data_IF_861055469733
#
_entry.id   IF_861055469733
#
_cell.length_a   1.000
_cell.length_b   1.000
_cell.length_c   1.000
_cell.angle_alpha   90.00
_cell.angle_beta   90.00
_cell.angle_gamma   90.00
#
_symmetry.space_group_name_H-M   'P 1'
#
loop_
_entity.id
_entity.type
_entity.pdbx_description
1 polymer ?
#
# COMPACT_ATOMS: atom_id res chain seq x y z
N UNK A 1 -4.58 5.53 19.35
CA UNK A 1 -3.86 5.83 18.36
C UNK A 1 -4.70 4.06 18.12
N UNK A 2 -5.86 3.65 17.33
CA UNK A 2 -6.72 2.43 16.98
C UNK A 2 -5.55 1.32 16.79
N UNK A 3 -5.31 0.45 18.25
CA UNK A 3 -4.75 -0.52 17.98
C UNK A 3 -5.29 -1.45 16.59
N UNK A 4 -5.24 -1.38 15.42
CA UNK A 4 -5.46 -1.83 14.43
C UNK A 4 -4.36 -2.61 14.23
N UNK A 5 -4.60 -4.44 14.54
CA UNK A 5 -3.79 -5.17 14.67
C UNK A 5 -3.34 -5.57 13.72
N UNK A 6 -2.47 -5.13 12.68
CA UNK A 6 -2.16 -5.42 11.36
C UNK A 6 -1.14 -6.48 11.43
N UNK A 7 -1.43 -7.44 10.46
CA UNK A 7 -0.35 -8.55 10.52
C UNK A 7 1.54 -7.85 10.11
N UNK A 8 1.99 -8.49 10.70
CA UNK A 8 3.81 -7.97 10.30
C UNK A 8 4.09 -7.62 9.38
N UNK A 9 3.01 -8.44 7.99
CA UNK A 9 3.22 -8.31 6.64
C UNK A 9 3.09 -7.11 5.96
N UNK A 10 1.57 -6.55 6.79
CA UNK A 10 0.49 -5.18 6.25
C UNK A 10 1.65 -4.16 6.78
N UNK A 11 2.37 -4.30 7.87
CA UNK A 11 2.53 -3.15 8.60
C UNK A 11 4.05 -2.67 7.74
N UNK A 12 5.06 -3.52 7.66
CA UNK A 12 6.14 -3.72 6.74
C UNK A 12 5.34 -2.94 5.04
N UNK A 13 4.85 -3.53 4.59
CA UNK A 13 3.87 -2.51 3.33
C UNK A 13 3.34 -1.43 3.35
N UNK A 14 2.77 -1.19 4.72
CA UNK A 14 2.26 0.26 4.73
C UNK A 14 3.52 1.28 5.28
N UNK A 15 4.73 0.65 5.50
CA UNK A 15 5.76 1.64 5.81
C UNK A 15 6.77 1.76 4.54
N UNK A 16 6.56 0.63 3.88
CA UNK A 16 7.40 0.86 2.05
C UNK A 16 6.63 2.06 0.97
N UNK A 17 5.13 1.95 1.34
CA UNK A 17 4.19 2.87 0.72
C UNK A 17 4.37 4.68 1.82
N UNK A 18 4.77 4.28 2.56
CA UNK A 18 5.02 5.82 2.90
C UNK A 18 5.83 6.75 2.90
N UNK A 19 7.04 5.53 3.02
CA UNK A 19 8.31 5.93 2.24
C UNK A 19 8.65 6.29 0.86
N UNK A 20 8.15 5.36 0.21
CA UNK A 20 8.62 5.24 -1.25
C UNK A 20 7.11 5.66 -2.01
N UNK A 21 6.64 6.13 -1.51
CA UNK A 21 4.99 6.44 -2.47
C UNK A 21 4.14 5.96 -3.48
N UNK A 22 3.97 5.90 -4.45
CA UNK A 22 3.03 5.11 -5.23
C UNK A 22 3.81 4.15 -5.73
N UNK A 23 3.83 2.88 -5.38
CA UNK A 23 4.46 1.50 -5.79
C UNK A 23 3.24 0.42 -6.20
N UNK A 24 3.75 -0.34 -7.13
CA UNK A 24 3.09 -1.08 -8.16
C UNK A 24 3.27 -2.81 -7.23
N UNK A 25 2.75 -3.31 -7.25
CA UNK A 25 2.36 -4.97 -6.66
C UNK A 25 4.25 -5.45 -6.95
N UNK A 26 4.96 -4.93 -8.14
CA UNK A 26 6.17 -6.06 -8.21
C UNK A 26 7.13 -5.58 -7.54
N UNK A 27 6.94 -3.77 -7.43
CA UNK A 27 7.95 -3.39 -6.81
C UNK A 27 7.86 -3.62 -5.31
N UNK A 28 6.53 -3.82 -4.84
CA UNK A 28 6.44 -3.92 -3.26
C UNK A 28 6.85 -5.60 -2.66
N UNK A 29 6.77 -6.81 -3.79
CA UNK A 29 7.02 -7.82 -3.81
C UNK A 29 8.93 -8.10 -3.73
N UNK A 30 9.49 -6.67 -5.00
CA UNK A 30 11.02 -6.47 -4.46
C UNK A 30 11.24 -6.22 -3.53
N UNK A 31 10.67 -4.87 -3.13
CA UNK A 31 11.50 -4.21 -1.84
C UNK A 31 11.20 -5.36 -0.21
N UNK A 32 10.15 -5.78 -0.56
CA UNK A 32 9.34 -6.33 0.84
C UNK A 32 10.30 -7.60 1.21
N UNK A 33 11.00 -8.11 0.22
CA UNK A 33 11.35 -9.50 0.34
C UNK A 33 10.12 -10.97 0.33
N UNK A 34 8.67 -10.20 0.19
CA UNK A 34 7.41 -11.13 0.55
C UNK A 34 7.74 -11.56 -0.42
N UNK A 35 6.74 -13.00 -0.49
CA UNK A 35 6.18 -13.97 -1.33
C UNK A 35 5.08 -12.85 -1.69
N UNK A 36 4.86 -13.35 -3.10
CA UNK A 36 3.51 -12.19 -4.18
C UNK A 36 2.52 -12.44 -3.40
N UNK A 37 1.67 -13.54 -2.86
CA UNK A 37 0.47 -14.13 -2.10
C UNK A 37 0.34 -13.00 -1.30
N UNK A 38 1.93 -13.13 -0.32
CA UNK A 38 1.56 -12.16 1.28
C UNK A 38 1.61 -10.98 0.84
N UNK A 39 2.05 -10.38 -0.13
CA UNK A 39 1.66 -8.90 -0.50
C UNK A 39 0.47 -8.91 -1.05
N UNK A 40 -0.10 -9.33 -1.95
CA UNK A 40 -1.41 -9.41 -2.04
C UNK A 40 -2.77 -9.14 -1.05
N UNK A 41 -2.17 -10.18 -0.36
CA UNK A 41 -2.87 -10.09 1.24
C UNK A 41 -2.96 -9.10 2.26
N UNK A 42 -1.56 -8.66 2.49
CA UNK A 42 -1.10 -7.37 3.18
C UNK A 42 -1.59 -6.17 2.48
N UNK A 43 -1.88 -6.11 1.08
CA UNK A 43 -2.79 -4.88 0.42
C UNK A 43 -3.91 -5.04 0.55
N UNK A 44 -4.58 -5.79 0.50
CA UNK A 44 -6.27 -6.18 0.67
C UNK A 44 -6.30 -5.83 2.04
N UNK A 45 -5.68 -6.68 2.73
CA UNK A 45 -5.84 -5.65 4.54
C UNK A 45 -5.45 -4.09 4.58
N UNK A 46 -4.67 -3.68 4.26
CA UNK A 46 -4.73 -2.69 4.03
C UNK A 46 -5.71 -1.10 3.36
N UNK A 47 -6.28 -1.80 2.69
CA UNK A 47 -7.59 -1.46 1.80
C UNK A 47 -8.22 -1.62 2.79
N UNK A 48 -8.77 -2.74 3.18
CA UNK A 48 -10.08 -3.35 4.16
C UNK A 48 -10.16 -1.96 5.35
N UNK A 49 -9.17 -1.57 5.67
CA UNK A 49 -8.40 -0.71 6.77
C UNK A 49 -8.37 0.95 6.17
N UNK A 50 -8.48 0.92 4.68
CA UNK A 50 -8.51 2.52 4.55
C UNK A 50 -7.17 3.28 4.48
N UNK A 51 -6.08 2.63 4.73
CA UNK A 51 -4.95 2.65 4.71
C UNK A 51 -4.01 3.41 3.77
N UNK A 52 -4.83 2.86 2.48
CA UNK A 52 -3.96 2.77 1.27
C UNK A 52 -4.93 3.20 -0.22
N UNK A 53 -4.58 3.64 -1.07
CA UNK A 53 -5.48 3.61 -2.11
C UNK A 53 -5.00 3.33 -3.11
N UNK A 54 -5.76 2.41 -4.25
CA UNK A 54 -5.53 2.47 -5.93
C UNK A 54 -5.45 3.07 -6.55
N UNK A 55 -4.35 3.56 -7.30
CA UNK A 55 -4.07 4.27 -8.36
C UNK A 55 -4.11 3.95 -9.85
N UNK A 56 -4.44 4.44 -10.82
CA UNK A 56 -4.17 4.34 -12.01
C UNK A 56 -2.88 4.36 -12.57
N UNK A 57 -2.17 3.17 -13.14
CA UNK A 57 -0.88 3.76 -13.74
C UNK A 57 -0.66 4.87 -14.98
N UNK A 58 -0.61 5.28 -15.46
CA UNK A 58 -0.04 6.41 -16.60
C UNK A 58 0.54 5.89 -17.28
N UNK A 59 1.81 5.45 -16.94
CA UNK A 59 2.68 4.43 -17.52
C UNK A 59 2.64 3.45 -18.60
N UNK A 60 2.22 2.56 -17.37
CA UNK A 60 1.10 1.03 -18.13
C UNK A 60 -0.12 1.02 -16.86
N UNK A 61 -0.47 0.93 -17.85
CA UNK A 61 -2.29 0.59 -17.93
C UNK A 61 -2.43 -0.37 -16.90
N UNK A 62 -1.50 -1.47 -17.49
CA UNK A 62 -1.83 -2.96 -17.17
C UNK A 62 -1.67 -3.29 -15.26
N UNK A 63 -0.87 -1.97 -14.83
CA UNK A 63 -0.23 -2.11 -13.65
C UNK A 63 -1.39 -1.26 -12.64
N UNK A 64 -1.41 -1.51 -11.37
CA UNK A 64 -1.86 -0.40 -10.55
C UNK A 64 -1.08 0.02 -9.68
N UNK A 65 -1.11 1.13 -9.24
CA UNK A 65 -0.58 1.76 -8.59
C UNK A 65 -0.77 1.71 -6.92
N UNK A 66 -0.21 1.28 -5.21
CA UNK A 66 -0.70 1.53 -4.37
C UNK A 66 0.04 2.63 -3.59
N UNK A 67 -1.10 3.59 -3.12
CA UNK A 67 -0.44 4.96 -2.35
C UNK A 67 -0.81 4.60 -0.97
N UNK A 68 0.15 5.70 -0.14
CA UNK A 68 -0.87 5.56 1.19
C UNK A 68 -1.76 6.17 1.42
N UNK A 69 -2.89 6.76 2.02
CA UNK A 69 -3.93 7.45 2.52
C UNK A 69 -3.03 8.00 3.35
N UNK A 70 -2.84 8.90 3.33
CA UNK A 70 -1.88 10.29 4.48
C UNK A 70 -3.61 10.65 4.52
N UNK A 71 -3.97 10.53 6.12
CA UNK A 71 -5.21 11.00 6.56
C UNK A 71 -5.22 12.35 6.76
N UNK A 72 -4.16 13.11 6.69
CA UNK A 72 -4.02 14.62 6.70
C UNK A 72 -3.80 15.29 5.65
N UNK A 73 -3.85 14.61 4.42
CA UNK A 73 -4.17 15.62 2.89
C UNK A 73 -5.68 15.80 2.48
N UNK A 74 -6.67 15.29 3.16
CA UNK A 74 -8.14 15.65 3.02
C UNK A 74 -8.03 17.81 3.28
N UNK A 75 -7.17 18.37 3.47
CA UNK A 75 -7.55 19.72 3.67
C UNK A 75 -6.45 20.67 2.47
N UNK A 76 -7.44 20.27 1.27
CA UNK A 76 -7.30 21.80 0.33
C UNK A 76 -8.35 22.01 -0.65
N UNK A 77 -9.43 22.40 -0.11
CA UNK A 77 -10.30 22.84 -0.83
C UNK A 77 -10.29 24.25 -0.47
#
# INVERSE_FOLDING_TARGET
MDDINLPPSSQKILHLLENGGALTHKELVHLSSLAPRTVRYALKRLKDNDMIVEKFNFRDARQILYEYKDPQTVSTR
#
